data_IF_657548878740
#
_entry.id   IF_657548878740
#
_cell.length_a   1.000
_cell.length_b   1.000
_cell.length_c   1.000
_cell.angle_alpha   90.00
_cell.angle_beta   90.00
_cell.angle_gamma   90.00
#
_symmetry.space_group_name_H-M   'P 1'
#
loop_
_entity.id
_entity.type
_entity.pdbx_description
1 polymer ?
#
# COMPACT_ATOMS: atom_id res chain seq x y z
N UNK A 1 25.59 -4.86 -1.37
CA UNK A 1 24.05 -5.36 -1.74
C UNK A 1 24.16 -6.92 -1.52
N UNK A 2 23.07 -7.36 -0.42
CA UNK A 2 23.15 -8.78 0.05
C UNK A 2 22.05 -8.85 -0.78
N UNK A 3 22.29 -9.89 -1.58
CA UNK A 3 21.07 -10.80 -2.66
C UNK A 3 20.25 -11.07 -1.81
N UNK A 4 18.88 -10.79 -1.83
CA UNK A 4 17.14 -11.64 -0.86
C UNK A 4 16.82 -11.84 -2.40
N UNK A 5 16.10 -13.19 -2.23
CA UNK A 5 14.84 -13.55 -2.67
C UNK A 5 13.26 -12.78 -2.62
N UNK A 6 12.58 -12.47 -3.69
CA UNK A 6 11.39 -11.59 -4.06
C UNK A 6 10.61 -12.35 -2.57
N UNK A 7 10.38 -13.62 -2.91
CA UNK A 7 9.51 -14.23 -1.91
C UNK A 7 10.07 -14.53 -0.48
N UNK A 8 11.11 -13.84 -0.23
CA UNK A 8 11.67 -13.75 0.98
C UNK A 8 12.33 -12.97 1.47
N UNK A 9 11.59 -11.18 1.16
CA UNK A 9 12.00 -9.62 1.42
C UNK A 9 12.45 -10.05 2.94
N UNK A 10 13.34 -8.89 3.05
CA UNK A 10 13.86 -8.73 4.26
C UNK A 10 12.90 -6.92 4.71
N UNK A 11 12.26 -7.48 5.96
CA UNK A 11 12.20 -6.22 6.45
C UNK A 11 12.30 -5.79 7.84
N UNK A 12 12.36 -4.90 8.73
CA UNK A 12 12.79 -4.82 10.05
C UNK A 12 11.55 -4.22 11.06
N UNK A 13 11.63 -4.56 12.14
CA UNK A 13 10.46 -3.90 13.47
C UNK A 13 11.29 -2.99 13.76
N UNK A 14 12.60 -2.20 13.62
CA UNK A 14 13.47 -1.31 14.42
C UNK A 14 13.12 -0.36 14.21
N UNK A 15 12.36 0.94 14.25
CA UNK A 15 12.19 2.37 13.73
C UNK A 15 13.16 3.21 13.51
N UNK A 16 14.44 2.52 13.38
CA UNK A 16 15.66 3.10 13.36
C UNK A 16 16.38 3.18 12.11
N UNK A 17 15.95 2.11 11.41
CA UNK A 17 16.61 1.48 10.23
C UNK A 17 15.73 1.07 9.21
N UNK A 18 16.15 1.85 8.26
CA UNK A 18 15.47 1.63 6.81
C UNK A 18 15.98 0.86 5.64
N UNK A 19 15.60 -0.02 5.15
CA UNK A 19 15.73 -0.73 4.03
C UNK A 19 15.15 -0.35 2.95
N UNK A 20 16.58 -0.53 1.76
CA UNK A 20 15.95 -0.21 0.28
C UNK A 20 16.19 -0.92 -0.07
N UNK A 21 14.97 -1.69 -1.41
CA UNK A 21 15.07 -2.92 -1.99
C UNK A 21 15.40 -2.25 -3.45
N UNK A 22 16.27 -2.85 -4.28
CA UNK A 22 16.66 -2.38 -5.56
C UNK A 22 16.69 -3.66 -6.49
N UNK A 23 16.61 -3.67 -7.66
CA UNK A 23 16.30 -4.21 -8.69
C UNK A 23 14.92 -4.76 -8.90
N UNK A 24 13.99 -4.23 -8.85
CA UNK A 24 12.53 -5.15 -8.78
C UNK A 24 12.33 -4.45 -9.97
N UNK A 25 11.55 -5.34 -10.72
CA UNK A 25 10.84 -5.20 -12.09
C UNK A 25 9.91 -5.63 -12.30
N UNK A 26 8.59 -5.08 -12.97
CA UNK A 26 7.24 -5.09 -13.35
C UNK A 26 6.54 -4.85 -12.24
N UNK A 27 5.80 -5.86 -11.50
CA UNK A 27 4.91 -6.09 -10.39
C UNK A 27 5.93 -7.29 -9.23
N UNK A 28 7.21 -7.09 -9.22
CA UNK A 28 7.90 -7.46 -8.16
C UNK A 28 7.77 -6.84 -7.07
N UNK A 29 7.40 -5.55 -6.83
CA UNK A 29 7.35 -4.76 -5.63
C UNK A 29 6.14 -5.07 -4.94
N UNK A 30 5.19 -5.35 -5.81
CA UNK A 30 4.00 -5.95 -4.70
C UNK A 30 4.05 -6.98 -4.46
N UNK A 31 4.60 -8.38 -5.46
CA UNK A 31 4.85 -9.72 -4.58
C UNK A 31 5.87 -9.74 -3.50
N UNK A 32 6.88 -8.50 -3.42
CA UNK A 32 7.76 -8.21 -1.87
C UNK A 32 6.99 -7.63 -0.90
N UNK A 33 5.96 -7.35 -1.30
CA UNK A 33 5.08 -6.50 -0.62
C UNK A 33 4.01 -7.08 0.16
N UNK A 34 3.66 -7.80 -0.55
CA UNK A 34 2.39 -9.13 -0.24
C UNK A 34 3.14 -9.79 0.57
N UNK A 35 4.38 -10.26 0.51
CA UNK A 35 5.12 -11.40 1.81
C UNK A 35 5.49 -10.80 2.53
N UNK A 36 5.49 -9.39 2.57
CA UNK A 36 5.89 -8.56 4.13
C UNK A 36 5.13 -8.44 4.84
N UNK A 37 3.95 -8.07 4.04
CA UNK A 37 2.69 -8.17 4.77
C UNK A 37 1.94 -9.24 5.38
N UNK A 38 2.20 -10.46 4.97
CA UNK A 38 1.93 -11.81 5.29
C UNK A 38 2.65 -12.05 7.27
N UNK A 39 3.88 -11.28 7.13
CA UNK A 39 4.78 -11.32 8.18
C UNK A 39 4.87 -10.55 9.39
N UNK A 40 4.15 -9.36 9.02
CA UNK A 40 4.59 -7.85 9.22
C UNK A 40 3.00 -7.95 10.71
N UNK A 41 3.77 -7.80 11.98
CA UNK A 41 2.09 -8.00 13.11
C UNK A 41 1.57 -6.64 12.53
N UNK A 42 0.47 -6.21 12.39
CA UNK A 42 0.08 -4.89 12.20
C UNK A 42 -0.39 -4.81 11.10
N UNK A 43 -0.75 -3.05 11.16
CA UNK A 43 -1.32 -2.62 9.76
C UNK A 43 0.05 -1.92 8.87
N UNK A 44 0.17 -2.48 7.48
CA UNK A 44 1.15 -1.62 6.54
C UNK A 44 0.66 -0.49 5.81
N UNK A 45 1.18 0.87 6.16
CA UNK A 45 0.79 1.86 5.08
C UNK A 45 2.14 2.18 4.26
N UNK A 46 1.60 1.73 2.74
CA UNK A 46 2.31 2.12 1.58
C UNK A 46 1.89 3.39 1.26
N UNK A 47 3.05 4.41 1.14
CA UNK A 47 3.27 5.64 0.09
C UNK A 47 3.56 5.38 -1.41
N UNK A 48 3.02 5.71 -2.14
CA UNK A 48 3.02 5.76 -3.86
C UNK A 48 3.33 7.17 -4.22
N UNK A 49 4.39 7.44 -5.46
CA UNK A 49 4.34 8.36 -5.75
C UNK A 49 3.48 9.27 -6.23
N UNK A 50 2.43 8.42 -6.73
CA UNK A 50 1.14 9.42 -6.95
C UNK A 50 -0.07 8.19 -6.67
N UNK A 51 -1.12 9.10 -7.30
CA UNK A 51 -2.73 8.02 -7.05
C UNK A 51 -2.97 6.69 -8.09
N UNK A 52 -2.31 7.14 -9.30
CA UNK A 52 -2.01 6.08 -10.38
C UNK A 52 -1.49 4.74 -9.69
N UNK A 53 -0.21 4.99 -9.44
CA UNK A 53 0.55 3.92 -8.56
C UNK A 53 0.05 3.78 -7.77
N UNK A 54 -0.69 3.70 -6.61
CA UNK A 54 -1.32 3.28 -5.53
C UNK A 54 -2.52 2.47 -5.64
N UNK A 55 -3.63 2.83 -6.93
CA UNK A 55 -4.15 1.80 -7.26
C UNK A 55 -3.77 0.71 -8.21
N UNK A 56 -2.64 0.73 -8.91
CA UNK A 56 -2.11 -0.26 -9.20
C UNK A 56 -1.48 -1.13 -8.26
N UNK A 57 -0.70 -0.71 -7.55
CA UNK A 57 -0.30 -1.08 -6.46
C UNK A 57 -1.25 -2.25 -5.46
N UNK A 58 -2.28 -1.49 -5.45
CA UNK A 58 -3.51 -1.98 -4.49
C UNK A 58 -3.96 -3.64 -5.15
N UNK A 59 -4.39 -3.16 -6.76
CA UNK A 59 -4.54 -4.28 -7.50
C UNK A 59 -3.31 -5.69 -7.64
N UNK A 60 -2.80 -5.38 -7.64
CA UNK A 60 -1.07 -6.09 -7.25
C UNK A 60 -0.96 -6.72 -5.98
N UNK A 61 -0.46 -6.21 -5.45
CA UNK A 61 -0.61 -6.63 -3.87
C UNK A 61 -2.15 -7.51 -3.93
N UNK A 62 -3.27 -7.39 -4.06
CA UNK A 62 -4.75 -8.25 -4.11
C UNK A 62 -4.47 -9.16 -4.72
N UNK A 63 -3.91 -9.05 -5.74
CA UNK A 63 -3.52 -10.56 -6.31
C UNK A 63 -2.56 -11.30 -5.83
N UNK A 64 -1.19 -10.81 -5.36
CA UNK A 64 -0.56 -11.79 -4.71
C UNK A 64 -0.53 -12.26 -3.43
N UNK A 65 -1.54 -11.52 -2.53
CA UNK A 65 -2.09 -12.00 -1.28
C UNK A 65 -2.67 -12.85 -1.46
N UNK A 66 -3.87 -13.39 -2.39
CA UNK A 66 -4.45 -13.99 -2.72
C UNK A 66 -6.07 -14.31 -1.60
N UNK A 67 -7.30 -14.37 -2.40
CA UNK A 67 -8.18 -14.41 -1.92
C UNK A 67 -8.42 -15.12 -0.23
N UNK A 68 -7.49 -16.39 0.42
CA UNK A 68 -7.69 -16.67 1.25
C UNK A 68 -6.84 -15.92 2.64
N UNK A 69 -6.93 -14.91 1.92
CA UNK A 69 -5.71 -14.08 3.19
C UNK A 69 -6.10 -13.74 3.77
N UNK A 70 -6.02 -13.39 5.69
CA UNK A 70 -6.77 -12.81 6.35
C UNK A 70 -6.96 -11.58 6.19
N UNK A 71 -6.00 -10.41 5.75
CA UNK A 71 -5.98 -9.29 5.05
C UNK A 71 -6.54 -8.79 3.90
N UNK A 72 -6.67 -9.39 2.71
CA UNK A 72 -7.16 -9.71 1.66
C UNK A 72 -8.13 -8.13 1.44
N UNK A 73 -9.17 -8.30 2.28
CA UNK A 73 -10.22 -7.33 2.14
C UNK A 73 -10.04 -5.80 2.84
N UNK A 74 -8.85 -6.00 3.34
CA UNK A 74 -8.17 -4.75 4.12
C UNK A 74 -7.18 -4.11 3.56
N UNK A 75 -6.91 -4.52 2.13
CA UNK A 75 -6.41 -4.08 1.13
C UNK A 75 -6.91 -2.40 0.78
N UNK A 76 -6.90 -1.29 1.27
CA UNK A 76 -7.88 0.00 0.96
C UNK A 76 -6.43 0.89 0.43
N UNK A 77 -6.89 1.33 -0.61
CA UNK A 77 -6.58 2.47 -0.94
C UNK A 77 -6.93 4.33 -0.40
N UNK A 78 -6.53 4.95 0.27
CA UNK A 78 -6.74 6.04 0.57
C UNK A 78 -6.86 7.34 -0.65
N UNK A 79 -8.20 7.84 -0.83
CA UNK A 79 -8.71 8.25 -2.02
C UNK A 79 -8.23 9.84 -1.55
N UNK A 80 -7.72 10.30 -2.75
CA UNK A 80 -6.81 11.98 -2.78
C UNK A 80 -8.67 12.56 -2.72
N UNK A 81 -8.10 14.08 -2.64
CA UNK A 81 -9.23 14.95 -2.86
C UNK A 81 -9.85 15.38 -4.60
N UNK A 82 -9.05 14.83 -5.54
CA UNK A 82 -9.35 14.65 -6.27
C UNK A 82 -9.28 16.69 -7.48
N UNK A 83 -8.94 17.23 -6.18
CA UNK A 83 -9.08 18.62 -6.56
C UNK A 83 -8.05 19.52 -6.53
N UNK A 84 -7.20 20.46 -7.11
CA UNK A 84 -6.21 21.06 -7.24
C UNK A 84 -5.95 21.93 -5.33
N UNK A 85 -4.57 22.02 -4.99
CA UNK A 85 -4.08 23.04 -4.40
C UNK A 85 -5.09 24.01 -4.20
N UNK A 86 -5.90 24.75 -3.58
CA UNK A 86 -6.83 26.00 -3.69
C UNK A 86 -7.94 26.11 -4.93
N UNK A 87 -8.09 24.63 -5.23
CA UNK A 87 -9.26 24.71 -6.11
C UNK A 87 -10.49 25.04 -5.74
N UNK A 88 -11.18 26.07 -6.54
CA UNK A 88 -12.45 26.63 -6.30
C UNK A 88 -13.81 25.57 -5.91
N UNK A 89 -13.47 24.77 -6.60
CA UNK A 89 -14.98 23.55 -6.06
C UNK A 89 -14.36 22.07 -4.74
N UNK A 90 -14.96 21.88 -4.37
CA UNK A 90 -15.11 21.11 -2.86
C UNK A 90 -15.11 19.60 -4.04
N UNK A 91 -13.99 18.63 -3.07
CA UNK A 91 -14.35 17.01 -3.82
C UNK A 91 -15.58 16.51 -3.62
N UNK A 92 -15.75 15.55 -4.17
CA UNK A 92 -17.06 15.08 -4.71
C UNK A 92 -17.76 14.44 -3.21
N UNK A 93 -19.09 14.18 -2.82
CA UNK A 93 -19.03 13.62 -1.52
C UNK A 93 -18.58 12.47 -1.55
N UNK A 94 -19.08 11.34 -2.56
CA UNK A 94 -18.41 10.34 -2.54
C UNK A 94 -17.03 10.30 -1.84
N UNK A 95 -15.74 11.06 -2.63
CA UNK A 95 -14.46 10.62 -1.93
C UNK A 95 -14.49 11.42 -0.30
N UNK A 96 -15.46 12.13 -0.24
CA UNK A 96 -15.34 12.39 1.10
C UNK A 96 -15.91 11.55 2.35
N UNK A 97 -16.90 10.90 1.59
CA UNK A 97 -17.55 9.23 2.40
C UNK A 97 -16.17 7.95 2.22
N UNK A 98 -15.84 7.84 1.42
CA UNK A 98 -14.88 6.64 1.53
C UNK A 98 -13.39 7.00 2.04
N UNK A 99 -12.88 8.44 2.34
CA UNK A 99 -11.79 8.88 2.99
C UNK A 99 -12.20 8.89 4.40
N UNK A 100 -13.71 9.47 5.08
CA UNK A 100 -13.99 8.73 6.22
C UNK A 100 -13.97 7.32 6.71
N UNK A 101 -14.08 6.83 5.65
CA UNK A 101 -14.80 5.63 5.67
C UNK A 101 -13.32 4.37 6.00
N UNK A 102 -12.46 5.19 5.65
CA UNK A 102 -10.91 4.74 5.62
C UNK A 102 -10.26 5.24 6.97
N UNK A 103 -10.47 5.93 7.21
CA UNK A 103 -10.07 6.65 8.09
C UNK A 103 -10.75 5.91 9.41
N UNK A 104 -12.29 6.05 9.39
CA UNK A 104 -12.73 5.33 10.92
C UNK A 104 -12.69 3.68 10.76
N UNK A 105 -11.23 2.89 10.03
CA UNK A 105 -10.85 1.71 9.98
C UNK A 105 -9.51 1.70 10.92
N UNK A 106 -8.61 3.26 10.67
CA UNK A 106 -7.66 3.00 11.66
C UNK A 106 -7.90 2.75 12.66
N UNK A 107 -6.61 2.14 13.41
CA UNK A 107 -6.84 2.32 15.05
C UNK A 107 -6.63 3.63 15.46
#
# INVERSE_FOLDING_TARGET
>A
MTKVSVFNPPYTDSPQKDISWTDLNGSSPALALAKVIDRTPGRVLVVTADANQAHRLEQEVRYFAGEHTDYHDDITVFPDWETLPYDTFSPHQDIISERLSVLARLP
#
